data_IF_956005044459
#
_entry.id   IF_956005044459
#
_cell.length_a   1.000
_cell.length_b   1.000
_cell.length_c   1.000
_cell.angle_alpha   90.00
_cell.angle_beta   90.00
_cell.angle_gamma   90.00
#
_symmetry.space_group_name_H-M   'P 1'
#
loop_
_entity.id
_entity.type
_entity.pdbx_description
1 polymer ?
#
# COMPACT_ATOMS: atom_id res chain seq x y z
N UNK A 1 -11.34 -6.91 -41.52
CA UNK A 1 -11.50 -7.19 -40.34
C UNK A 1 -12.37 -5.94 -39.76
N UNK A 2 -13.33 -5.90 -40.00
CA UNK A 2 -14.49 -5.03 -39.18
C UNK A 2 -14.45 -4.51 -37.85
N UNK A 3 -13.80 -3.95 -37.46
CA UNK A 3 -13.95 -3.40 -36.16
C UNK A 3 -15.68 -2.95 -35.80
N UNK A 4 -15.41 -3.51 -34.21
CA UNK A 4 -16.76 -3.34 -33.72
C UNK A 4 -16.97 -1.52 -33.33
N UNK A 5 -17.97 -0.60 -33.42
CA UNK A 5 -17.81 0.25 -33.22
C UNK A 5 -18.94 0.25 -31.93
N UNK A 6 -18.12 0.76 -30.67
CA UNK A 6 -18.81 1.32 -29.51
C UNK A 6 -19.89 2.20 -30.13
N UNK A 7 -21.13 1.78 -30.61
CA UNK A 7 -22.43 2.87 -30.61
C UNK A 7 -23.05 3.08 -29.92
N UNK A 8 -22.39 4.67 -29.46
CA UNK A 8 -22.82 5.96 -28.41
C UNK A 8 -24.23 5.29 -27.50
N UNK A 9 -23.36 4.70 -26.18
CA UNK A 9 -23.93 4.81 -25.31
C UNK A 9 -24.01 6.01 -24.39
N UNK A 10 -24.86 6.73 -24.96
CA UNK A 10 -24.81 8.19 -24.06
C UNK A 10 -25.42 8.12 -22.69
N UNK A 11 -24.58 7.69 -21.47
CA UNK A 11 -25.12 7.86 -20.39
C UNK A 11 -26.01 8.90 -19.88
N UNK A 12 -27.41 7.96 -19.72
CA UNK A 12 -28.62 8.48 -18.80
C UNK A 12 -28.79 8.62 -17.43
N UNK A 13 -28.94 10.09 -17.21
CA UNK A 13 -29.45 10.33 -15.76
C UNK A 13 -29.73 9.58 -15.14
N UNK A 14 -29.85 9.31 -13.71
CA UNK A 14 -30.86 8.84 -12.85
C UNK A 14 -32.49 9.29 -13.06
N UNK A 15 -32.36 10.41 -12.93
CA UNK A 15 -33.29 11.42 -13.33
C UNK A 15 -34.50 11.00 -14.65
N UNK A 16 -34.08 10.71 -15.96
CA UNK A 16 -34.42 10.41 -17.01
C UNK A 16 -34.96 9.04 -17.04
N UNK A 17 -33.81 8.11 -16.17
CA UNK A 17 -34.08 6.75 -16.55
C UNK A 17 -35.28 6.43 -15.13
N UNK A 18 -35.79 7.55 -14.20
CA UNK A 18 -37.09 7.30 -13.68
C UNK A 18 -38.22 7.84 -14.12
N UNK A 19 -38.06 8.59 -14.90
CA UNK A 19 -38.98 9.57 -16.09
C UNK A 19 -39.43 8.49 -17.47
N UNK A 20 -38.31 8.06 -17.62
CA UNK A 20 -38.41 6.87 -18.51
C UNK A 20 -38.82 5.52 -18.36
N UNK A 21 -39.34 5.24 -16.72
CA UNK A 21 -39.85 4.26 -16.30
C UNK A 21 -38.85 3.11 -16.66
N UNK A 22 -37.61 3.11 -16.70
CA UNK A 22 -36.17 2.33 -17.07
C UNK A 22 -36.21 1.73 -15.64
N UNK A 23 -36.23 2.51 -14.47
CA UNK A 23 -35.69 2.30 -13.13
C UNK A 23 -37.22 2.77 -12.15
N UNK A 24 -37.04 2.05 -11.08
CA UNK A 24 -38.26 2.74 -9.79
C UNK A 24 -37.60 3.71 -9.57
N UNK A 25 -38.29 4.44 -8.62
CA UNK A 25 -37.73 5.78 -7.44
C UNK A 25 -37.04 5.25 -6.38
N UNK A 26 -37.61 4.48 -6.02
CA UNK A 26 -36.59 3.45 -4.94
C UNK A 26 -35.63 2.28 -5.48
N UNK A 27 -35.72 2.67 -6.94
CA UNK A 27 -34.36 1.37 -6.97
C UNK A 27 -33.18 1.81 -6.78
N UNK A 28 -32.71 1.10 -5.82
CA UNK A 28 -30.93 1.40 -5.15
C UNK A 28 -30.33 -0.25 -6.57
N UNK A 29 -29.27 0.23 -6.65
CA UNK A 29 -28.49 -0.68 -7.36
C UNK A 29 -27.76 -1.68 -5.98
N UNK A 30 -28.06 -3.19 -6.57
CA UNK A 30 -27.26 -4.15 -5.51
C UNK A 30 -25.86 -3.60 -5.03
N UNK A 31 -25.32 -3.32 -4.20
CA UNK A 31 -23.61 -3.25 -3.76
C UNK A 31 -23.35 -4.29 -4.95
N UNK A 32 -22.29 -3.47 -5.98
CA UNK A 32 -21.33 -4.30 -6.81
C UNK A 32 -21.14 -5.86 -5.95
N UNK A 33 -20.81 -6.88 -6.30
CA UNK A 33 -20.33 -8.01 -6.24
C UNK A 33 -18.97 -7.54 -5.80
N UNK A 34 -18.09 -8.17 -4.42
CA UNK A 34 -16.96 -7.83 -3.93
C UNK A 34 -16.62 -7.85 -5.13
N UNK A 35 -15.62 -7.15 -6.13
CA UNK A 35 -14.44 -7.23 -7.50
C UNK A 35 -13.54 -8.50 -6.94
N UNK A 36 -13.34 -9.97 -7.15
CA UNK A 36 -12.77 -10.77 -6.93
C UNK A 36 -11.70 -10.42 -7.32
N UNK A 37 -10.26 -10.03 -6.44
CA UNK A 37 -9.27 -9.37 -6.27
C UNK A 37 -8.35 -10.30 -7.19
N UNK A 38 -7.67 -10.08 -8.01
CA UNK A 38 -7.60 -10.81 -9.48
C UNK A 38 -5.79 -11.08 -8.45
N UNK A 39 -5.31 -10.60 -7.86
CA UNK A 39 -3.76 -11.45 -7.06
C UNK A 39 -4.42 -12.04 -6.39
N UNK A 40 -5.65 -12.50 -5.66
CA UNK A 40 -5.99 -13.79 -4.87
C UNK A 40 -5.46 -15.14 -5.32
N UNK A 41 -5.33 -15.18 -6.91
CA UNK A 41 -5.19 -16.57 -7.02
C UNK A 41 -4.08 -16.19 -8.04
N UNK A 42 -3.09 -15.53 -7.65
CA UNK A 42 -1.76 -14.99 -8.15
C UNK A 42 -0.95 -15.98 -7.80
N UNK A 43 -0.54 -17.49 -8.84
CA UNK A 43 0.58 -18.39 -8.38
C UNK A 43 1.30 -18.46 -9.75
N UNK A 44 2.23 -18.29 -9.08
CA UNK A 44 3.54 -19.11 -10.36
C UNK A 44 4.01 -20.39 -9.71
N UNK A 45 3.83 -20.93 -11.12
CA UNK A 45 4.18 -22.42 -11.24
C UNK A 45 5.63 -21.97 -11.08
N UNK A 46 6.67 -21.90 -10.90
CA UNK A 46 8.08 -21.85 -10.43
C UNK A 46 8.34 -22.86 -9.78
N UNK A 47 9.19 -24.16 -10.32
CA UNK A 47 9.95 -25.10 -9.87
C UNK A 47 11.27 -24.48 -9.38
N UNK A 48 11.27 -24.89 -7.88
CA UNK A 48 12.77 -24.02 -7.44
C UNK A 48 13.90 -25.48 -7.38
N UNK A 49 14.65 -25.46 -8.95
CA UNK A 49 15.87 -25.52 -8.91
C UNK A 49 16.54 -25.90 -7.49
N UNK A 50 17.04 -24.80 -6.46
CA UNK A 50 17.64 -24.95 -5.25
C UNK A 50 17.09 -23.41 -4.37
N UNK A 51 17.20 -23.87 -3.20
CA UNK A 51 17.36 -22.70 -2.00
C UNK A 51 17.62 -21.49 -2.08
N UNK A 52 19.04 -21.63 -2.89
CA UNK A 52 19.29 -19.82 -3.24
C UNK A 52 18.38 -19.00 -4.02
N UNK A 53 18.20 -19.66 -5.05
CA UNK A 53 16.59 -19.18 -5.97
C UNK A 53 15.05 -18.68 -4.75
N UNK A 54 14.80 -19.31 -3.77
CA UNK A 54 13.75 -19.39 -2.76
C UNK A 54 14.44 -18.11 -1.56
N UNK A 55 15.47 -18.20 -1.75
CA UNK A 55 16.03 -16.92 -0.62
C UNK A 55 16.00 -15.17 -1.48
N UNK A 56 16.82 -15.80 -2.63
CA UNK A 56 16.53 -14.22 -3.49
C UNK A 56 15.26 -13.88 -3.67
N UNK A 57 14.21 -14.45 -3.95
CA UNK A 57 12.98 -14.45 -4.05
C UNK A 57 12.31 -13.54 -2.84
N UNK A 58 12.71 -14.22 -1.71
CA UNK A 58 12.76 -13.54 -0.25
C UNK A 58 13.12 -12.19 -0.05
N UNK A 59 14.49 -12.15 -0.44
CA UNK A 59 15.73 -11.08 -0.23
C UNK A 59 14.53 -10.08 -1.08
N UNK A 60 13.92 -10.23 -2.33
CA UNK A 60 13.19 -9.12 -3.38
C UNK A 60 11.77 -8.80 -3.21
N UNK A 61 11.00 -9.73 -2.27
CA UNK A 61 9.58 -9.65 -2.05
C UNK A 61 9.09 -9.64 -0.77
N UNK A 62 10.67 -10.08 -0.01
CA UNK A 62 9.89 -10.15 1.50
C UNK A 62 8.73 -11.02 1.82
N UNK A 63 7.72 -11.07 2.46
CA UNK A 63 6.99 -11.86 3.27
C UNK A 63 5.77 -11.56 2.53
N UNK A 64 5.81 -10.58 1.45
CA UNK A 64 4.86 -10.60 0.12
C UNK A 64 4.33 -12.10 -1.06
N UNK A 65 5.40 -13.29 -0.93
CA UNK A 65 5.57 -14.44 -1.29
C UNK A 65 5.56 -14.94 -0.05
N UNK A 66 4.87 -16.52 -0.64
CA UNK A 66 5.14 -17.79 0.50
C UNK A 66 5.32 -18.96 -0.59
N UNK A 67 5.38 -20.14 -0.36
CA UNK A 67 5.54 -21.29 -0.65
C UNK A 67 4.45 -21.70 -0.21
N UNK A 68 3.83 -22.78 -1.49
CA UNK A 68 2.65 -23.67 -1.26
C UNK A 68 2.64 -24.55 -1.97
N UNK A 69 2.57 -25.53 -2.05
CA UNK A 69 2.74 -26.69 -2.32
C UNK A 69 3.92 -27.33 -3.51
N UNK A 70 4.98 -26.25 -3.12
CA UNK A 70 5.51 -26.28 -3.75
C UNK A 70 6.08 -25.32 -5.10
N UNK A 71 4.98 -24.44 -5.28
CA UNK A 71 4.55 -23.26 -6.19
C UNK A 71 4.79 -22.24 -5.01
N UNK A 72 4.60 -20.52 -5.84
CA UNK A 72 4.98 -19.61 -5.24
C UNK A 72 3.68 -19.06 -5.41
N UNK A 73 3.06 -18.70 -4.11
CA UNK A 73 1.65 -17.80 -4.22
C UNK A 73 1.72 -16.66 -3.48
N UNK A 74 1.41 -15.74 -4.33
CA UNK A 74 1.56 -14.06 -3.59
C UNK A 74 0.71 -14.05 -2.47
N UNK A 75 0.62 -12.97 -1.60
CA UNK A 75 -0.12 -12.62 -0.07
C UNK A 75 -0.09 -10.87 -0.72
N UNK A 76 -1.01 -10.68 -1.33
CA UNK A 76 -1.73 -8.90 -1.51
C UNK A 76 -2.30 -8.51 -0.15
N UNK A 77 -2.48 -9.53 0.76
CA UNK A 77 -3.52 -8.97 2.12
C UNK A 77 -2.54 -8.98 3.52
N UNK A 78 -1.75 -9.54 3.57
CA UNK A 78 -0.36 -9.51 4.34
C UNK A 78 -0.84 -8.42 5.46
N UNK A 79 -1.07 -6.92 5.03
CA UNK A 79 -1.05 -6.26 5.60
C UNK A 79 -2.15 -6.07 6.50
N UNK A 80 -3.14 -6.17 5.64
CA UNK A 80 -4.95 -5.73 5.97
C UNK A 80 -5.18 -6.86 7.14
N UNK A 81 -4.49 -8.24 6.62
CA UNK A 81 -4.57 -9.72 7.87
C UNK A 81 -3.89 -9.64 9.18
N UNK A 82 -2.65 -8.79 8.80
CA UNK A 82 -2.37 -8.20 10.47
C UNK A 82 -2.58 -7.25 11.29
N UNK A 83 -3.07 -6.37 10.57
CA UNK A 83 -4.13 -5.44 10.92
C UNK A 83 -5.31 -5.47 11.74
N UNK A 84 -6.05 -6.63 11.21
CA UNK A 84 -7.16 -7.33 11.56
C UNK A 84 -7.48 -8.39 12.47
N UNK A 85 -6.14 -9.24 12.40
CA UNK A 85 -5.64 -10.07 13.75
C UNK A 85 -5.72 -10.13 14.85
N UNK A 86 -4.90 -8.60 15.26
CA UNK A 86 -4.98 -8.08 16.57
C UNK A 86 -3.99 -9.08 17.46
N UNK A 87 -3.27 -9.33 16.87
CA UNK A 87 -1.92 -10.07 17.12
C UNK A 87 -0.86 -9.52 16.46
N UNK A 88 0.38 -9.35 17.95
CA UNK A 88 1.52 -9.04 17.36
C UNK A 88 2.07 -9.56 15.96
N UNK A 89 2.52 -8.47 15.07
CA UNK A 89 2.95 -9.02 13.84
C UNK A 89 4.34 -8.48 13.48
N UNK A 90 5.53 -9.24 12.43
CA UNK A 90 5.98 -8.34 11.90
C UNK A 90 6.51 -9.00 10.73
N UNK A 91 6.40 -7.68 9.74
CA UNK A 91 6.16 -8.13 8.15
C UNK A 91 7.20 -7.83 7.89
N UNK A 92 8.11 -8.28 6.73
CA UNK A 92 9.60 -8.07 6.07
C UNK A 92 9.05 -7.59 4.95
N UNK A 93 9.18 -6.63 4.33
CA UNK A 93 8.98 -5.87 3.09
C UNK A 93 10.58 -6.13 2.42
N UNK A 94 10.92 -6.59 1.68
CA UNK A 94 12.10 -7.13 0.90
C UNK A 94 13.06 -6.18 0.91
N UNK A 95 14.37 -5.96 0.78
CA UNK A 95 15.42 -5.38 0.38
C UNK A 95 15.29 -3.84 -0.09
N UNK A 96 16.10 -2.84 0.26
CA UNK A 96 16.32 -2.22 -0.50
C UNK A 96 16.72 -1.91 -1.93
N UNK A 97 16.03 -1.58 -2.76
CA UNK A 97 16.54 -1.54 -4.04
C UNK A 97 17.63 -0.24 -4.38
N UNK A 98 17.82 -0.88 -5.78
CA UNK A 98 18.85 0.27 -6.48
C UNK A 98 18.61 1.71 -6.62
N UNK A 99 17.22 1.57 -6.89
CA UNK A 99 16.24 3.10 -6.69
C UNK A 99 16.52 3.33 -5.63
N UNK A 100 15.77 3.13 -4.66
CA UNK A 100 15.92 3.47 -2.95
C UNK A 100 17.37 4.52 -2.73
N UNK A 101 18.32 3.25 -2.82
CA UNK A 101 19.77 3.70 -2.62
C UNK A 101 20.54 4.53 -3.24
N UNK A 102 20.07 4.59 -4.49
CA UNK A 102 20.73 6.17 -5.62
C UNK A 102 20.00 7.59 -5.23
N UNK A 103 18.76 7.31 -4.31
CA UNK A 103 18.32 8.35 -3.71
C UNK A 103 18.53 8.86 -2.78
N UNK A 104 19.05 8.31 -1.72
CA UNK A 104 19.34 7.93 -0.37
C UNK A 104 20.37 9.99 -0.19
N UNK A 105 19.86 10.62 0.73
CA UNK A 105 20.75 11.47 0.87
C UNK A 105 22.63 11.39 1.50
N UNK A 106 23.29 12.22 0.51
CA UNK A 106 24.64 12.35 1.17
C UNK A 106 25.13 11.60 2.16
N UNK A 107 23.97 12.02 3.30
CA UNK A 107 24.49 12.03 4.99
C UNK A 107 24.19 10.44 5.13
N UNK A 108 23.73 9.88 4.44
CA UNK A 108 22.68 8.30 4.70
C UNK A 108 23.80 7.30 4.47
N UNK A 109 24.80 6.58 5.16
CA UNK A 109 25.69 5.18 4.50
C UNK A 109 24.51 4.54 3.81
N UNK A 110 24.87 3.97 2.66
CA UNK A 110 24.33 3.03 2.16
C UNK A 110 24.30 1.95 2.96
N UNK A 111 25.17 1.46 3.08
CA UNK A 111 25.33 0.02 4.08
C UNK A 111 24.06 0.17 5.27
N UNK A 112 23.36 1.05 5.76
CA UNK A 112 22.36 1.02 6.79
C UNK A 112 21.26 0.57 6.48
N UNK A 113 21.11 0.94 5.08
CA UNK A 113 19.70 -0.02 4.24
C UNK A 113 20.11 -0.86 2.97
N UNK A 114 21.45 -0.98 2.57
CA UNK A 114 21.42 -2.33 1.62
C UNK A 114 21.48 -3.60 2.15
N UNK A 115 21.08 -4.29 1.71
CA UNK A 115 20.69 -6.07 2.08
C UNK A 115 20.02 -6.44 3.04
N UNK A 116 19.46 -5.03 3.52
CA UNK A 116 18.12 -4.95 4.62
C UNK A 116 16.79 -5.01 4.34
N UNK A 117 15.58 -5.76 4.97
CA UNK A 117 14.46 -5.12 4.23
C UNK A 117 13.82 -4.49 5.39
N UNK A 118 12.88 -3.85 5.15
CA UNK A 118 11.94 -2.70 5.47
C UNK A 118 10.87 -3.54 6.33
N UNK A 119 11.11 -3.64 7.59
CA UNK A 119 10.23 -4.01 9.13
C UNK A 119 9.03 -3.13 9.26
N UNK A 120 7.88 -4.00 9.02
CA UNK A 120 6.51 -3.25 9.96
C UNK A 120 6.20 -3.60 11.17
N UNK A 121 6.12 -3.59 12.24
CA UNK A 121 6.17 -4.09 13.36
C UNK A 121 4.75 -3.61 14.06
N UNK A 122 3.69 -4.51 14.93
CA UNK A 122 2.87 -4.06 15.69
C UNK A 122 3.26 -2.84 16.48
N UNK A 123 3.94 -2.21 16.49
CA UNK A 123 4.91 -0.93 17.36
C UNK A 123 4.41 0.24 16.58
N UNK A 124 4.16 0.20 15.10
CA UNK A 124 3.75 1.39 14.61
C UNK A 124 2.10 1.15 14.63
N UNK A 125 1.31 0.19 14.57
CA UNK A 125 -0.22 0.14 15.09
C UNK A 125 -0.36 0.70 15.97
N UNK A 126 0.13 0.73 17.37
CA UNK A 126 -0.17 0.94 18.37
C UNK A 126 0.43 2.37 19.17
N UNK A 127 0.86 3.07 18.01
CA UNK A 127 1.13 4.43 18.57
C UNK A 127 -0.12 5.08 18.62
N UNK A 128 -0.09 6.10 19.65
CA UNK A 128 -1.12 7.09 19.62
C UNK A 128 -0.47 8.03 19.04
N UNK A 129 -1.09 9.12 18.79
CA UNK A 129 -1.21 10.04 17.88
C UNK A 129 -0.57 11.42 19.48
N UNK A 130 0.15 12.31 19.52
CA UNK A 130 -0.06 13.02 20.60
C UNK A 130 -1.02 13.93 21.38
N UNK A 131 -2.48 13.78 20.86
CA UNK A 131 -3.54 13.54 21.63
C UNK A 131 -4.52 12.75 21.92
N UNK A 132 -3.78 11.68 21.82
CA UNK A 132 -4.12 10.52 22.55
C UNK A 132 -4.98 9.16 20.87
N UNK A 133 -5.10 10.34 20.10
CA UNK A 133 -5.67 9.12 18.89
C UNK A 133 -5.13 8.15 18.86
N UNK A 134 -5.76 6.93 18.46
CA UNK A 134 -4.95 5.67 18.13
C UNK A 134 -4.51 5.03 16.66
N UNK A 135 -3.53 5.06 16.34
CA UNK A 135 -3.21 5.13 14.96
C UNK A 135 -3.76 4.13 14.11
N UNK A 136 -4.41 3.54 14.43
CA UNK A 136 -5.60 2.63 14.21
C UNK A 136 -6.91 3.87 13.47
N UNK A 137 -7.36 4.73 13.88
CA UNK A 137 -7.43 6.10 13.58
C UNK A 137 -7.21 6.35 12.31
N UNK A 138 -6.36 6.55 11.95
CA UNK A 138 -5.24 6.75 10.18
C UNK A 138 -6.78 6.32 9.25
N UNK A 139 -7.23 5.19 9.72
CA UNK A 139 -8.28 4.57 8.69
C UNK A 139 -9.63 5.39 8.49
N UNK A 140 -9.78 6.36 9.31
CA UNK A 140 -11.01 7.19 9.34
C UNK A 140 -10.96 8.52 9.45
N UNK A 141 -11.65 9.11 9.04
CA UNK A 141 -11.88 10.62 9.00
C UNK A 141 -11.11 11.50 10.28
N UNK A 142 -10.24 12.46 10.29
CA UNK A 142 -9.89 13.17 11.55
C UNK A 142 -10.40 13.90 11.37
N UNK A 143 -11.78 14.94 12.19
CA UNK A 143 -12.33 16.00 11.99
C UNK A 143 -11.20 17.33 12.35
N UNK A 144 -10.47 17.23 13.28
CA UNK A 144 -9.44 17.68 13.49
C UNK A 144 -7.80 17.92 12.63
N UNK A 145 -8.11 17.44 11.48
CA UNK A 145 -6.49 17.65 10.74
C UNK A 145 -6.66 17.44 9.12
N UNK A 146 -7.89 18.53 8.80
CA UNK A 146 -8.02 18.69 7.49
C UNK A 146 -6.96 18.53 6.39
N UNK A 147 -5.57 18.54 6.50
CA UNK A 147 -4.83 17.86 5.58
C UNK A 147 -4.35 16.45 5.48
N UNK A 148 -4.65 15.56 6.47
CA UNK A 148 -4.57 14.11 6.94
C UNK A 148 -5.66 13.90 5.97
N UNK A 149 -5.62 13.63 5.18
CA UNK A 149 -6.39 12.33 4.18
C UNK A 149 -6.19 10.82 5.11
N UNK A 150 -7.68 10.63 5.82
CA UNK A 150 -7.09 8.82 6.15
C UNK A 150 -6.53 7.94 4.70
N UNK A 151 -5.84 7.16 5.43
CA UNK A 151 -5.45 6.19 4.46
C UNK A 151 -6.58 5.44 4.72
N UNK A 152 -6.82 4.71 3.25
CA UNK A 152 -7.32 3.46 3.01
C UNK A 152 -6.47 1.88 3.07
N UNK A 153 -7.22 0.79 3.43
CA UNK A 153 -6.39 -0.04 3.50
C UNK A 153 -5.46 -0.32 2.08
N UNK A 154 -6.38 -0.42 1.12
CA UNK A 154 -5.57 -0.09 -0.06
C UNK A 154 -4.16 0.91 -0.13
N UNK A 155 -4.22 2.17 0.49
CA UNK A 155 -3.18 2.39 0.67
C UNK A 155 -1.77 2.49 1.22
N UNK A 156 -2.13 1.47 2.05
CA UNK A 156 -0.85 0.37 2.66
C UNK A 156 -0.51 -1.03 2.10
N UNK A 157 -0.98 -1.13 1.00
CA UNK A 157 -0.89 -1.59 -0.20
C UNK A 157 0.20 -1.37 -0.67
N UNK A 158 0.21 -0.20 -0.79
CA UNK A 158 1.56 0.82 -1.69
C UNK A 158 2.76 0.35 -0.55
N UNK A 159 3.07 0.49 0.56
CA UNK A 159 3.96 0.88 0.97
C UNK A 159 5.16 0.28 0.49
N UNK A 160 4.78 -1.13 0.21
CA UNK A 160 6.33 -2.16 -0.78
C UNK A 160 6.69 -1.43 -1.45
N UNK A 161 5.51 -0.56 -2.60
CA UNK A 161 6.35 0.23 -3.60
C UNK A 161 6.73 1.14 -2.96
N UNK A 162 6.16 2.01 -2.28
CA UNK A 162 6.64 3.42 -2.00
C UNK A 162 8.34 3.11 -1.02
N UNK A 163 8.51 1.52 -0.33
CA UNK A 163 9.62 1.40 0.32
C UNK A 163 10.82 0.65 -1.24
N UNK A 164 10.15 0.52 -2.25
CA UNK A 164 11.04 -0.31 -3.28
C UNK A 164 11.83 1.26 -4.30
N UNK A 165 10.36 1.40 -4.55
CA UNK A 165 10.64 2.79 -5.77
C UNK A 165 10.03 4.45 -5.67
N UNK A 166 10.68 5.13 -4.01
CA UNK A 166 10.19 6.69 -3.82
C UNK A 166 10.11 7.32 -4.77
N UNK A 167 9.75 8.05 -5.01
CA UNK A 167 10.21 9.69 -5.81
C UNK A 167 11.15 10.23 -5.31
N UNK A 168 10.68 9.96 -4.41
CA UNK A 168 12.32 10.97 -3.33
C UNK A 168 12.32 10.54 -2.13
N UNK A 169 13.22 10.42 -1.42
CA UNK A 169 13.96 10.05 0.26
C UNK A 169 14.69 11.71 0.75
N UNK A 170 14.48 11.38 1.53
CA UNK A 170 14.71 12.93 2.60
C UNK A 170 15.03 12.20 3.77
N UNK A 171 15.94 12.67 4.57
CA UNK A 171 16.54 12.91 5.97
C UNK A 171 16.28 14.04 6.62
N UNK A 172 14.91 12.83 7.80
CA UNK A 172 14.49 13.59 8.48
C UNK A 172 14.71 13.70 9.75
N UNK A 173 15.04 14.46 10.87
CA UNK A 173 15.77 13.98 12.10
C UNK A 173 16.55 13.55 12.25
N UNK A 174 17.72 12.67 13.61
CA UNK A 174 18.74 12.02 13.20
C UNK A 174 19.22 10.87 12.81
N UNK A 175 18.08 10.03 12.58
CA UNK A 175 17.86 8.35 12.15
C UNK A 175 16.97 7.46 11.45
N UNK A 176 16.24 8.73 11.00
CA UNK A 176 15.28 9.03 9.84
C UNK A 176 15.33 9.52 8.96
N UNK A 177 14.54 8.63 7.82
CA UNK A 177 13.80 8.33 6.41
C UNK A 177 12.75 8.81 6.01
N UNK A 178 12.64 9.85 5.41
CA UNK A 178 11.16 10.04 4.66
C UNK A 178 11.06 9.84 3.18
N UNK A 179 10.61 8.95 3.02
CA UNK A 179 10.05 7.88 1.33
C UNK A 179 8.92 8.96 1.01
N UNK A 180 8.88 9.41 0.10
CA UNK A 180 7.49 10.35 -0.59
C UNK A 180 7.37 9.41 -1.93
N UNK A 181 6.73 8.99 -2.49
CA UNK A 181 5.49 8.47 -3.77
C UNK A 181 4.45 9.22 -4.16
N UNK A 182 4.67 10.09 -5.47
CA UNK A 182 2.59 10.50 -5.62
C UNK A 182 1.91 9.39 -5.57
N UNK A 183 0.31 9.91 -5.37
CA UNK A 183 -0.32 8.58 -5.16
C UNK A 183 -1.22 8.91 -6.82
N UNK A 184 -1.78 7.65 -7.18
CA UNK A 184 -2.54 7.38 -8.50
C UNK A 184 -3.41 8.32 -8.10
N UNK A 185 -4.28 8.67 -7.53
CA UNK A 185 -5.50 9.45 -7.17
C UNK A 185 -5.24 10.59 -6.39
N UNK A 186 -3.94 11.35 -6.45
CA UNK A 186 -3.49 12.64 -6.07
C UNK A 186 -2.98 12.45 -5.13
N UNK A 187 -2.38 13.69 -4.63
CA UNK A 187 -1.47 13.74 -3.04
C UNK A 187 -0.57 13.30 -3.36
N UNK A 188 0.55 13.17 -2.20
CA UNK A 188 1.54 12.21 -1.66
C UNK A 188 1.51 11.42 -0.73
N UNK A 189 1.85 10.41 -1.47
CA UNK A 189 2.02 9.06 0.11
C UNK A 189 3.79 9.51 0.79
N UNK A 190 3.74 9.14 2.20
CA UNK A 190 4.82 9.61 2.87
C UNK A 190 5.36 8.43 4.00
N UNK A 191 6.21 7.61 3.43
CA UNK A 191 6.33 6.88 4.75
C UNK A 191 8.08 6.94 5.49
N UNK A 192 7.65 6.89 6.79
CA UNK A 192 8.79 7.36 7.88
C UNK A 192 9.48 6.06 8.13
N UNK A 193 11.04 6.34 7.83
CA UNK A 193 11.26 4.70 8.12
C UNK A 193 12.64 5.22 9.13
N UNK A 194 12.69 4.35 10.25
CA UNK A 194 13.98 4.14 11.02
C UNK A 194 15.12 3.46 10.52
N UNK A 195 16.42 4.06 10.39
CA UNK A 195 17.43 3.21 9.50
C UNK A 195 18.78 3.29 10.44
N UNK A 196 18.59 3.37 11.69
CA UNK A 196 19.58 2.88 12.25
C UNK A 196 19.24 1.68 13.44
N UNK A 197 17.78 1.01 13.28
CA UNK A 197 17.40 0.35 14.51
C UNK A 197 16.71 -0.31 13.29
N UNK A 198 17.18 -1.04 12.65
CA UNK A 198 16.54 -2.45 11.92
C UNK A 198 15.70 -1.75 10.68
N UNK A 199 16.26 -0.65 10.07
CA UNK A 199 14.89 -0.28 8.96
C UNK A 199 13.67 -0.21 9.36
N UNK A 200 12.87 0.07 10.28
CA UNK A 200 11.71 0.25 10.91
C UNK A 200 10.76 0.91 10.30
N UNK A 201 9.43 0.88 9.69
CA UNK A 201 8.54 1.74 9.57
C UNK A 201 7.75 2.60 10.69
N UNK A 202 8.48 3.86 10.85
CA UNK A 202 7.62 4.23 12.24
C UNK A 202 6.30 5.33 11.78
N UNK A 203 6.04 5.83 10.34
CA UNK A 203 4.56 5.87 10.41
C UNK A 203 4.56 6.19 8.89
N UNK A 204 3.11 6.19 8.17
CA UNK A 204 2.77 6.01 6.67
C UNK A 204 1.60 7.47 6.83
N UNK A 205 1.50 7.71 6.00
CA UNK A 205 0.71 9.01 5.81
C UNK A 205 0.38 9.55 4.56
N UNK A 206 -0.86 10.55 4.32
CA UNK A 206 -0.81 10.84 2.71
C UNK A 206 -0.90 12.62 2.70
N UNK A 207 -0.40 13.53 2.06
CA UNK A 207 -0.67 15.00 2.15
C UNK A 207 -1.42 15.54 0.76
N UNK A 208 -2.09 16.36 0.92
CA UNK A 208 -2.31 17.40 -0.76
C UNK A 208 -3.36 17.21 -1.01
N UNK A 209 -4.62 16.03 -0.97
CA UNK A 209 -5.01 15.87 -1.64
C UNK A 209 -6.47 17.10 -0.88
N UNK A 210 -6.63 18.15 -1.90
CA UNK A 210 -7.50 18.97 -1.45
C UNK A 210 -9.02 18.26 -1.62
N UNK A 211 -9.52 18.13 -0.38
CA UNK A 211 -11.20 17.73 -0.90
C UNK A 211 -11.62 18.99 -1.18
N UNK A 212 -12.19 19.33 -2.14
CA UNK A 212 -12.74 19.90 -2.90
C UNK A 212 -14.27 19.59 -2.19
N UNK A 213 -14.78 19.90 -0.87
CA UNK A 213 -15.92 19.42 -0.52
C UNK A 213 -16.85 20.92 -0.42
#
# INVERSE_FOLDING_TARGET
>A
MPSTPSANLEDVSREDAVALGVIKEDYSPPPPPPLKDFNDDLEASLTFKNDEEWQSLKRMFGDQIRQKDGKIAWRNDLIREAFTANKPFAIRLGEATPNLLAKLPPSVPKDLCAGKPLTITQNWLDRKRKDGTDHRAHFQPLETHPNDVPLTLEDLELLPEIWRNPDKVEKTGWSRLMLSMKSPNGGVYKAVVDYEKNLDLKTLYKEGVKNDL
#
